data_IF_084255935311
#
_entry.id   IF_084255935311
#
_cell.length_a   1.000
_cell.length_b   1.000
_cell.length_c   1.000
_cell.angle_alpha   90.00
_cell.angle_beta   90.00
_cell.angle_gamma   90.00
#
_symmetry.space_group_name_H-M   'P 1'
#
loop_
_entity.id
_entity.type
_entity.pdbx_description
1 polymer ?
#
# COMPACT_ATOMS: atom_id res chain seq x y z
N UNK A 1 5.45 -34.01 -7.75
CA UNK A 1 4.97 -34.52 -6.84
C UNK A 1 6.19 -35.14 -5.68
N UNK A 2 5.62 -35.00 -4.39
CA UNK A 2 6.63 -35.35 -3.09
C UNK A 2 6.20 -36.43 -2.78
N UNK A 3 6.94 -37.92 -2.94
CA UNK A 3 6.83 -38.87 -3.02
C UNK A 3 6.58 -39.04 -1.14
N UNK A 4 7.06 -38.63 -0.44
CA UNK A 4 7.08 -38.39 1.18
C UNK A 4 6.13 -37.98 1.87
N UNK A 5 4.89 -36.99 1.06
CA UNK A 5 4.00 -36.58 1.67
C UNK A 5 2.67 -37.96 1.58
N UNK A 6 3.03 -38.61 0.94
CA UNK A 6 2.08 -40.50 1.03
C UNK A 6 2.61 -41.18 1.76
N UNK A 7 3.69 -40.85 1.95
CA UNK A 7 3.97 -41.78 3.46
C UNK A 7 3.70 -41.37 5.08
N UNK A 8 3.76 -39.28 5.25
CA UNK A 8 3.33 -39.45 5.96
C UNK A 8 1.35 -39.13 6.70
N UNK A 9 1.42 -40.70 7.01
CA UNK A 9 0.16 -40.09 7.25
C UNK A 9 -0.63 -40.07 9.15
N UNK A 10 0.63 -39.40 9.70
CA UNK A 10 0.26 -38.60 11.32
C UNK A 10 -0.57 -37.29 10.54
N UNK A 11 -1.57 -37.17 11.50
CA UNK A 11 -2.32 -36.10 12.01
C UNK A 11 -1.47 -35.28 12.73
N UNK A 12 -1.71 -33.69 12.96
CA UNK A 12 -0.50 -33.08 13.49
C UNK A 12 -1.36 -33.12 14.83
N UNK A 13 -0.61 -33.07 16.06
CA UNK A 13 -1.60 -32.31 17.28
C UNK A 13 -2.69 -31.82 17.31
N UNK A 14 -3.60 -32.37 18.46
CA UNK A 14 -4.90 -31.72 18.38
C UNK A 14 -5.01 -30.26 18.61
N UNK A 15 -4.05 -29.91 19.64
CA UNK A 15 -4.01 -28.16 19.73
C UNK A 15 -2.85 -27.66 18.39
N UNK A 16 -1.94 -28.21 17.99
CA UNK A 16 -1.52 -27.29 16.30
C UNK A 16 -2.63 -27.78 15.37
N UNK A 17 -3.19 -28.56 14.80
CA UNK A 17 -4.83 -28.60 14.20
C UNK A 17 -5.50 -27.67 14.83
N UNK A 18 -6.29 -27.64 15.94
CA UNK A 18 -6.68 -26.42 16.16
C UNK A 18 -6.56 -24.88 15.63
N UNK A 19 -5.06 -24.93 15.83
CA UNK A 19 -4.21 -23.60 15.60
C UNK A 19 -4.73 -23.33 14.36
N UNK A 20 -4.59 -24.10 13.44
CA UNK A 20 -4.41 -24.06 12.29
C UNK A 20 -5.69 -23.39 11.63
N UNK A 21 -7.11 -24.74 11.98
CA UNK A 21 -7.98 -23.97 11.55
C UNK A 21 -8.31 -22.49 11.92
N UNK A 22 -8.30 -22.31 13.19
CA UNK A 22 -8.05 -20.91 13.71
C UNK A 22 -7.98 -20.04 12.75
N UNK A 23 -6.50 -20.08 12.28
CA UNK A 23 -5.91 -18.93 11.41
C UNK A 23 -6.63 -19.23 10.02
N UNK A 24 -6.85 -20.24 9.37
CA UNK A 24 -7.36 -20.71 8.30
C UNK A 24 -9.46 -19.91 8.14
N UNK A 25 -10.13 -19.77 9.33
CA UNK A 25 -10.71 -19.01 9.50
C UNK A 25 -10.81 -17.40 9.55
N UNK A 26 -9.76 -17.40 10.25
CA UNK A 26 -9.46 -15.74 9.89
C UNK A 26 -9.05 -15.14 8.42
N UNK A 27 -8.16 -16.03 8.37
CA UNK A 27 -7.70 -15.36 6.74
C UNK A 27 -8.99 -15.51 5.86
N UNK A 28 -9.96 -16.34 6.27
CA UNK A 28 -11.10 -16.96 5.10
C UNK A 28 -11.48 -15.27 5.39
N UNK A 29 -12.50 -14.83 6.69
CA UNK A 29 -12.78 -13.85 6.92
C UNK A 29 -12.52 -12.04 6.71
N UNK A 30 -10.60 -12.17 6.33
CA UNK A 30 -9.97 -11.14 6.22
C UNK A 30 -10.35 -11.10 4.21
N UNK A 31 -10.00 -12.38 3.51
CA UNK A 31 -10.78 -12.35 1.96
C UNK A 31 -12.03 -12.16 1.92
N UNK A 32 -13.41 -12.58 2.63
CA UNK A 32 -14.06 -11.90 2.79
C UNK A 32 -14.73 -10.73 2.74
N UNK A 33 -14.08 -10.20 3.83
CA UNK A 33 -14.25 -8.82 4.03
C UNK A 33 -13.68 -7.85 3.23
N UNK A 34 -12.68 -8.13 2.30
CA UNK A 34 -11.75 -7.38 1.53
C UNK A 34 -12.84 -7.70 -0.18
N UNK A 35 -13.41 -8.59 -0.36
CA UNK A 35 -14.01 -8.93 -1.66
C UNK A 35 -15.31 -7.85 -1.00
N UNK A 36 -15.84 -7.83 -0.13
CA UNK A 36 -17.22 -7.22 0.07
C UNK A 36 -16.74 -5.70 -0.33
N UNK A 37 -15.42 -5.01 0.55
CA UNK A 37 -14.87 -3.59 0.50
C UNK A 37 -14.86 -3.23 -1.00
N UNK A 38 -14.58 -3.89 -1.31
CA UNK A 38 -13.70 -3.90 -2.82
C UNK A 38 -15.02 -3.71 -4.09
N UNK A 39 -16.04 -4.35 -3.69
CA UNK A 39 -17.27 -4.91 -4.60
C UNK A 39 -18.41 -3.66 -4.13
N UNK A 40 -18.70 -2.94 -2.76
CA UNK A 40 -19.31 -2.01 -2.16
C UNK A 40 -19.38 -0.85 -2.93
N UNK A 41 -18.04 -0.06 -3.19
CA UNK A 41 -18.00 0.62 -4.08
C UNK A 41 -18.11 0.76 -5.37
N UNK A 42 -18.31 -0.62 -6.05
CA UNK A 42 -19.16 -0.14 -7.56
C UNK A 42 -20.63 -0.08 -7.24
N UNK A 43 -20.47 -1.27 -6.15
CA UNK A 43 -22.60 -1.11 -6.12
C UNK A 43 -22.92 0.31 -5.43
N UNK A 44 -22.08 0.72 -5.08
CA UNK A 44 -22.79 2.07 -4.38
C UNK A 44 -22.76 3.05 -5.54
N UNK A 45 -21.61 3.01 -6.11
CA UNK A 45 -21.17 4.12 -7.19
C UNK A 45 -22.42 3.99 -8.43
N UNK A 46 -22.57 2.66 -8.77
CA UNK A 46 -23.95 1.87 -10.10
C UNK A 46 -25.42 2.64 -9.47
N UNK A 47 -25.52 2.62 -7.92
CA UNK A 47 -26.61 2.74 -7.58
C UNK A 47 -27.19 4.00 -7.42
N UNK A 48 -25.95 4.89 -6.36
CA UNK A 48 -26.40 6.00 -6.01
C UNK A 48 -26.15 7.42 -7.54
N UNK A 49 -25.03 7.19 -8.19
CA UNK A 49 -24.55 7.88 -8.98
C UNK A 49 -25.27 7.74 -10.61
N UNK A 50 -24.83 6.08 -11.13
CA UNK A 50 -25.12 5.79 -12.44
C UNK A 50 -23.64 4.91 -12.57
N UNK A 51 -24.27 4.19 -13.91
CA UNK A 51 -23.02 3.50 -14.71
C UNK A 51 -22.41 4.78 -15.71
N UNK A 52 -22.76 5.69 -15.88
CA UNK A 52 -21.75 6.40 -16.36
C UNK A 52 -20.26 6.78 -15.77
N UNK A 53 -20.27 7.16 -14.37
CA UNK A 53 -19.65 7.48 -13.75
C UNK A 53 -18.78 6.03 -12.74
N UNK A 54 -19.33 4.95 -13.36
CA UNK A 54 -18.94 3.39 -12.83
C UNK A 54 -18.23 3.69 -14.00
N UNK A 55 -17.70 3.86 -15.20
CA UNK A 55 -17.22 4.22 -16.25
C UNK A 55 -16.13 4.96 -16.38
N UNK A 56 -16.49 6.36 -16.07
CA UNK A 56 -15.43 7.04 -15.69
C UNK A 56 -14.17 6.31 -14.69
N UNK A 57 -15.20 6.18 -13.75
CA UNK A 57 -13.74 5.94 -12.27
C UNK A 57 -12.91 4.41 -12.76
N UNK A 58 -14.02 3.72 -13.74
CA UNK A 58 -12.65 2.22 -14.17
C UNK A 58 -11.37 2.85 -14.71
N UNK A 59 -11.39 3.87 -15.19
CA UNK A 59 -10.28 4.46 -16.20
C UNK A 59 -9.32 5.02 -15.10
N UNK A 60 -9.76 5.66 -14.00
CA UNK A 60 -9.10 5.81 -13.04
C UNK A 60 -8.13 4.41 -12.07
N UNK A 61 -9.08 3.25 -11.71
CA UNK A 61 -9.05 2.80 -11.51
C UNK A 61 -8.21 1.50 -12.15
N UNK A 62 -8.24 0.86 -13.83
CA UNK A 62 -6.94 0.74 -14.47
C UNK A 62 -5.65 1.24 -14.07
N UNK A 63 -5.21 2.04 -14.24
CA UNK A 63 -4.07 2.58 -13.50
C UNK A 63 -3.70 2.51 -12.20
N UNK A 64 -4.43 2.37 -11.40
CA UNK A 64 -3.93 1.71 -9.82
C UNK A 64 -4.58 0.67 -9.69
N UNK A 65 -4.95 -0.01 -10.65
CA UNK A 65 -4.81 -1.46 -10.07
C UNK A 65 -3.71 -2.28 -11.23
N UNK A 66 -2.83 -1.41 -12.34
CA UNK A 66 -2.12 -2.13 -12.89
C UNK A 66 -0.66 -1.76 -11.71
N UNK A 67 -0.52 -0.45 -11.08
CA UNK A 67 0.36 0.19 -10.03
C UNK A 67 0.29 -0.79 -8.51
N UNK A 68 -0.98 -1.65 -8.03
CA UNK A 68 -1.18 -2.13 -6.80
C UNK A 68 -0.69 -3.59 -7.79
N UNK A 69 -1.02 -4.48 -9.07
CA UNK A 69 -0.21 -5.38 -9.29
C UNK A 69 1.37 -5.25 -8.89
N UNK A 70 1.72 -4.43 -9.99
CA UNK A 70 3.28 -4.28 -9.73
C UNK A 70 3.87 -4.07 -8.26
N UNK A 71 3.26 -3.29 -7.75
CA UNK A 71 3.65 -3.63 -6.13
C UNK A 71 3.41 -4.80 -5.41
N UNK A 72 2.35 -5.30 -5.61
CA UNK A 72 2.01 -6.84 -4.77
C UNK A 72 3.04 -7.77 -5.59
N UNK A 73 3.64 -7.78 -6.51
CA UNK A 73 4.57 -8.76 -7.43
C UNK A 73 5.34 -8.56 -6.22
N UNK A 74 6.24 -7.41 -6.30
CA UNK A 74 7.53 -7.09 -5.38
C UNK A 74 7.15 -7.43 -3.92
N UNK A 75 6.42 -7.13 -3.42
CA UNK A 75 5.85 -7.60 -2.34
C UNK A 75 6.10 -9.17 -2.42
N UNK A 76 5.36 -9.87 -3.03
CA UNK A 76 5.34 -11.41 -3.23
C UNK A 76 6.37 -11.58 -3.19
N UNK A 77 7.73 -11.17 -3.88
CA UNK A 77 9.00 -11.95 -4.14
C UNK A 77 9.88 -11.69 -3.20
N UNK A 78 9.31 -10.48 -1.82
CA UNK A 78 10.01 -10.82 -0.69
C UNK A 78 9.39 -11.89 0.15
N UNK A 79 8.23 -12.55 0.68
CA UNK A 79 7.89 -13.06 0.92
C UNK A 79 8.16 -14.36 1.91
N UNK A 80 9.09 -14.91 0.90
CA UNK A 80 9.72 -16.12 1.52
C UNK A 80 10.88 -16.07 2.30
N UNK A 81 11.80 -14.82 1.80
CA UNK A 81 12.66 -14.22 2.61
C UNK A 81 12.22 -13.90 3.72
N UNK A 82 11.10 -12.89 4.45
CA UNK A 82 10.61 -12.68 5.71
C UNK A 82 10.55 -14.09 6.75
N UNK A 83 9.64 -14.72 5.95
CA UNK A 83 9.26 -16.11 6.45
C UNK A 83 10.61 -16.97 7.16
N UNK A 84 11.32 -16.45 6.77
CA UNK A 84 12.89 -17.33 6.78
C UNK A 84 13.27 -16.76 8.36
N UNK A 85 13.52 -15.39 7.92
CA UNK A 85 13.79 -14.31 8.94
C UNK A 85 13.12 -14.48 9.98
N UNK A 86 11.88 -14.15 10.03
CA UNK A 86 10.56 -14.61 11.31
C UNK A 86 11.03 -15.62 12.01
N UNK A 87 12.02 -17.02 11.60
CA UNK A 87 11.47 -17.88 12.19
C UNK A 87 13.09 -18.29 12.56
N UNK A 88 13.71 -17.63 11.98
CA UNK A 88 15.73 -17.80 12.91
C UNK A 88 16.25 -16.84 13.35
N UNK A 89 15.35 -15.39 13.24
CA UNK A 89 16.49 -14.42 13.60
C UNK A 89 15.52 -13.53 14.75
N UNK A 90 16.09 -12.69 15.26
CA UNK A 90 16.31 -12.37 16.90
C UNK A 90 15.16 -10.92 16.52
N UNK A 91 14.62 -10.83 18.12
CA UNK A 91 13.45 -9.50 17.32
C UNK A 91 13.99 -8.27 16.78
N UNK A 92 15.41 -7.79 17.25
CA UNK A 92 15.94 -6.73 16.80
C UNK A 92 15.96 -6.79 15.14
N UNK A 93 17.25 -8.19 14.96
CA UNK A 93 17.32 -8.38 13.45
C UNK A 93 16.10 -7.95 12.41
N UNK A 94 14.73 -8.73 13.13
CA UNK A 94 13.59 -8.94 12.43
C UNK A 94 13.07 -7.39 12.29
N UNK A 95 12.91 -6.25 13.02
CA UNK A 95 13.01 -5.28 13.40
C UNK A 95 13.66 -4.63 12.56
N UNK A 96 14.72 -4.37 12.52
CA UNK A 96 15.54 -3.74 11.23
C UNK A 96 15.31 -4.15 10.39
N UNK A 97 15.50 -5.10 9.66
CA UNK A 97 14.83 -5.52 8.36
C UNK A 97 13.20 -5.04 7.61
N UNK A 98 12.55 -4.78 8.93
CA UNK A 98 11.10 -4.59 8.63
C UNK A 98 11.36 -2.58 9.05
N UNK A 99 12.15 -2.18 9.35
CA UNK A 99 12.86 -0.74 8.81
C UNK A 99 12.88 -0.43 7.73
N UNK A 100 14.02 -1.55 7.27
CA UNK A 100 14.62 -1.41 5.97
C UNK A 100 13.59 -1.51 4.80
N UNK A 101 12.21 -2.68 4.58
CA UNK A 101 11.70 -2.69 3.67
C UNK A 101 10.69 -1.66 3.81
N UNK A 102 10.08 -1.30 5.40
CA UNK A 102 8.81 0.10 5.13
C UNK A 102 9.88 1.21 4.57
N UNK A 103 10.68 1.27 4.45
CA UNK A 103 12.06 2.99 4.15
C UNK A 103 11.91 2.37 2.41
N UNK A 104 11.65 1.30 1.88
CA UNK A 104 11.83 0.81 0.56
C UNK A 104 10.42 0.67 -0.20
N UNK A 105 9.71 0.33 0.67
CA UNK A 105 8.73 0.71 -0.12
C UNK A 105 7.67 1.85 0.30
N UNK A 106 8.33 2.83 1.16
CA UNK A 106 7.80 4.02 1.20
C UNK A 106 8.35 4.98 0.37
N UNK A 107 9.79 4.80 -0.24
CA UNK A 107 10.15 5.56 -1.60
C UNK A 107 9.57 5.31 -2.69
N UNK A 108 8.73 3.68 -2.97
CA UNK A 108 8.25 3.58 -4.24
C UNK A 108 6.91 4.14 -4.00
N UNK A 109 6.41 3.84 -2.77
CA UNK A 109 4.99 4.74 -3.30
C UNK A 109 5.09 6.04 -2.79
N UNK A 110 5.83 6.37 -2.56
CA UNK A 110 5.77 7.71 -2.33
C UNK A 110 6.01 8.70 -3.79
N UNK A 111 7.24 7.86 -4.63
CA UNK A 111 7.52 8.40 -6.04
C UNK A 111 5.77 8.15 -6.89
N UNK A 112 5.65 6.72 -6.57
CA UNK A 112 3.91 6.43 -7.20
C UNK A 112 3.21 7.62 -7.03
N UNK A 113 2.86 7.89 -5.43
CA UNK A 113 1.94 8.98 -5.06
C UNK A 113 2.07 10.17 -6.06
N UNK A 114 3.19 10.61 -6.10
CA UNK A 114 3.28 12.34 -6.44
C UNK A 114 3.47 12.51 -8.10
N UNK A 115 3.76 11.10 -8.86
CA UNK A 115 4.14 11.27 -10.04
C UNK A 115 2.21 10.86 -10.11
N UNK A 116 1.36 10.24 -9.87
CA UNK A 116 -0.42 10.17 -9.97
C UNK A 116 -0.79 11.47 -9.84
N UNK A 117 -0.57 12.14 -8.29
CA UNK A 117 -1.26 13.48 -8.58
C UNK A 117 -0.49 14.35 -9.44
N UNK A 118 0.52 14.56 -9.99
CA UNK A 118 0.69 15.25 -10.79
C UNK A 118 0.36 14.92 -12.44
N UNK A 119 0.13 13.68 -12.62
CA UNK A 119 0.11 13.46 -13.83
C UNK A 119 -1.53 12.25 -14.16
N UNK A 120 -2.07 11.69 -12.93
CA UNK A 120 -2.83 10.61 -13.50
C UNK A 120 -4.53 11.56 -14.46
N UNK A 121 -4.97 13.05 -14.15
CA UNK A 121 -5.92 13.42 -15.09
C UNK A 121 -4.83 13.61 -16.28
N UNK A 122 -3.80 14.14 -16.11
CA UNK A 122 -3.66 14.03 -17.95
C UNK A 122 -3.33 12.98 -18.71
N UNK A 123 -2.87 11.92 -18.19
CA UNK A 123 -2.78 10.83 -18.69
C UNK A 123 -4.27 10.15 -19.07
N UNK A 124 -5.15 10.22 -18.16
CA UNK A 124 -6.65 9.96 -18.21
C UNK A 124 -7.39 11.08 -19.59
N UNK A 125 -6.67 12.32 -19.81
CA UNK A 125 -7.21 13.26 -20.68
C UNK A 125 -6.58 12.98 -21.93
N UNK A 126 -5.62 12.17 -22.21
CA UNK A 126 -4.28 12.42 -23.07
C UNK A 126 -5.12 10.74 -23.81
N UNK A 127 -5.26 9.96 -22.83
CA UNK A 127 -5.89 8.52 -23.62
C UNK A 127 -7.67 8.44 -24.03
N UNK A 128 -8.45 9.17 -22.94
CA UNK A 128 -9.78 9.39 -23.19
C UNK A 128 -10.78 10.45 -23.90
N UNK A 129 -9.99 11.47 -23.31
CA UNK A 129 -10.47 12.57 -23.63
C UNK A 129 -10.45 13.80 -22.21
N UNK A 130 -11.08 15.27 -22.03
CA UNK A 130 -10.88 15.39 -21.19
C UNK A 130 -12.40 15.43 -20.37
N UNK A 131 -13.02 15.43 -21.23
CA UNK A 131 -14.86 14.98 -20.65
C UNK A 131 -14.63 13.17 -19.54
N UNK A 132 -13.47 12.66 -19.89
CA UNK A 132 -13.37 11.63 -18.96
C UNK A 132 -12.92 12.04 -17.43
N UNK A 133 -12.75 13.21 -17.25
CA UNK A 133 -11.62 13.46 -16.11
C UNK A 133 -12.64 13.86 -15.17
N UNK A 134 -12.53 13.23 -13.81
CA UNK A 134 -12.78 13.48 -12.52
C UNK A 134 -12.45 15.03 -12.02
N UNK A 135 -12.83 15.77 -11.45
CA UNK A 135 -12.21 16.88 -10.58
C UNK A 135 -11.30 16.59 -9.69
N UNK A 136 -10.13 17.46 -9.27
CA UNK A 136 -9.31 17.04 -8.74
C UNK A 136 -9.20 16.86 -7.17
N UNK A 137 -10.65 16.89 -6.67
CA UNK A 137 -10.60 16.58 -5.01
C UNK A 137 -10.82 15.48 -5.34
N UNK A 138 -11.49 14.98 -6.35
CA UNK A 138 -11.80 13.26 -6.35
C UNK A 138 -10.53 12.27 -6.54
N UNK A 139 -9.62 13.06 -7.22
CA UNK A 139 -8.52 12.37 -7.71
C UNK A 139 -7.31 12.37 -6.66
N UNK A 140 -7.37 13.75 -5.88
CA UNK A 140 -6.58 13.48 -4.76
C UNK A 140 -7.44 12.04 -3.37
N UNK A 141 -8.65 12.31 -3.33
CA UNK A 141 -9.48 11.16 -2.65
C UNK A 141 -8.50 9.74 -3.12
N UNK A 142 -8.53 9.53 -4.41
CA UNK A 142 -8.09 8.30 -5.27
C UNK A 142 -6.59 7.68 -4.76
N UNK A 143 -5.63 8.75 -5.01
CA UNK A 143 -4.59 8.72 -4.66
C UNK A 143 -4.23 8.64 -3.32
N UNK A 144 -4.95 9.11 -2.63
CA UNK A 144 -5.05 9.64 -1.35
C UNK A 144 -5.40 8.05 -0.47
N UNK A 145 -6.64 7.35 -0.88
CA UNK A 145 -6.49 5.66 -0.40
C UNK A 145 -5.29 4.94 -1.13
N UNK A 146 -5.14 5.08 -2.13
CA UNK A 146 -4.09 4.21 -2.80
C UNK A 146 -2.52 4.52 -1.90
N UNK A 147 -2.38 5.63 -1.35
CA UNK A 147 -1.51 5.54 -0.08
C UNK A 147 -1.21 5.05 0.97
N UNK A 148 -2.47 4.98 1.49
CA UNK A 148 -2.50 4.39 2.63
C UNK A 148 -3.13 3.32 2.63
N UNK A 149 -3.42 2.49 1.34
CA UNK A 149 -3.31 1.53 1.12
C UNK A 149 -1.92 0.70 1.32
N UNK A 150 -1.47 1.42 0.55
CA UNK A 150 0.59 1.03 -0.17
C UNK A 150 1.51 0.89 0.80
N UNK A 151 1.19 2.10 2.08
CA UNK A 151 1.95 2.28 3.22
C UNK A 151 1.81 1.17 4.23
N UNK A 152 0.74 0.64 4.30
CA UNK A 152 0.49 -0.34 4.64
C UNK A 152 1.00 -1.96 4.49
N UNK A 153 1.69 -2.06 3.18
CA UNK A 153 2.00 -3.17 2.81
C UNK A 153 3.09 -4.35 3.20
N UNK A 154 3.83 -3.63 4.21
CA UNK A 154 4.99 -4.12 4.80
C UNK A 154 4.08 -4.92 5.77
N UNK A 155 3.44 -4.03 6.51
CA UNK A 155 3.00 -4.29 7.96
C UNK A 155 1.84 -6.26 7.91
N UNK A 156 1.65 -5.76 6.59
CA UNK A 156 0.79 -7.20 6.13
C UNK A 156 1.62 -8.26 5.61
N UNK A 157 2.71 -8.04 5.13
CA UNK A 157 3.65 -9.03 4.73
C UNK A 157 4.29 -9.70 6.15
N UNK A 158 5.29 -8.95 6.91
CA UNK A 158 5.15 -9.19 8.29
C UNK A 158 4.36 -10.20 9.09
N UNK A 159 2.67 -10.07 9.24
CA UNK A 159 1.83 -10.24 9.76
C UNK A 159 1.37 -11.47 9.06
N UNK A 160 1.46 -11.58 7.86
CA UNK A 160 1.17 -12.71 7.03
C UNK A 160 2.32 -14.11 7.19
N UNK A 161 3.85 -13.17 6.80
CA UNK A 161 4.41 -15.03 7.07
C UNK A 161 4.63 -14.96 8.28
N UNK A 162 4.38 -14.20 9.68
CA UNK A 162 4.31 -14.72 11.16
C UNK A 162 3.18 -15.37 11.14
N UNK A 163 1.92 -15.62 10.41
CA UNK A 163 0.82 -16.20 10.83
C UNK A 163 0.04 -15.59 11.83
N UNK A 164 -0.09 -14.28 11.91
CA UNK A 164 -0.58 -13.35 13.14
C UNK A 164 -2.04 -13.25 12.69
N UNK A 165 -2.56 -13.49 11.81
CA UNK A 165 -4.23 -13.76 11.17
C UNK A 165 -4.81 -13.87 12.48
N UNK A 166 -5.09 -14.82 13.55
CA UNK A 166 -5.82 -14.72 14.46
C UNK A 166 -6.04 -13.27 15.63
N UNK A 167 -4.66 -12.34 15.69
CA UNK A 167 -5.08 -11.46 16.09
C UNK A 167 -5.68 -10.03 16.13
N UNK A 168 -5.65 -10.16 14.58
CA UNK A 168 -6.66 -9.12 14.00
C UNK A 168 -7.82 -9.54 13.11
N UNK A 169 -8.18 -10.89 13.54
CA UNK A 169 -9.23 -11.16 12.99
C UNK A 169 -10.77 -10.15 12.73
N UNK A 170 -11.19 -9.46 13.93
CA UNK A 170 -11.81 -8.62 13.79
C UNK A 170 -12.04 -7.54 13.42
N UNK A 171 -10.37 -7.19 12.99
CA UNK A 171 -10.60 -5.73 12.42
C UNK A 171 -11.11 -5.61 10.57
N UNK A 172 -11.28 -6.59 10.07
CA UNK A 172 -11.63 -6.96 8.66
C UNK A 172 -12.59 -6.93 8.30
N UNK A 173 -13.43 -6.96 9.69
CA UNK A 173 -15.45 -7.14 9.40
C UNK A 173 -15.48 -5.47 10.22
N UNK A 174 -14.60 -5.25 10.87
CA UNK A 174 -14.84 -3.58 11.45
C UNK A 174 -14.77 -2.61 10.46
N UNK A 175 -13.69 -3.17 9.75
CA UNK A 175 -13.22 -2.25 8.52
C UNK A 175 -14.44 -2.11 7.35
N UNK A 176 -15.30 -3.61 6.67
CA UNK A 176 -16.28 -3.39 6.29
C UNK A 176 -17.12 -2.77 6.61
N UNK A 177 -17.26 -2.86 7.76
CA UNK A 177 -18.92 -2.37 8.38
C UNK A 177 -18.57 -0.23 8.42
N UNK A 178 -17.77 -0.13 8.56
CA UNK A 178 -17.18 1.21 8.93
C UNK A 178 -17.37 1.44 7.47
N UNK A 179 -16.54 1.03 6.25
CA UNK A 179 -16.33 1.35 5.33
C UNK A 179 -18.18 1.86 4.60
N UNK A 180 -18.82 0.45 4.24
CA UNK A 180 -19.95 0.14 4.11
C UNK A 180 -20.90 1.52 4.30
N UNK A 181 -21.36 2.33 6.06
CA UNK A 181 -21.88 2.92 6.67
C UNK A 181 -21.77 4.49 6.19
N UNK A 182 -20.09 4.53 6.05
CA UNK A 182 -19.65 5.74 6.15
C UNK A 182 -19.56 6.16 4.16
N UNK A 183 -19.49 5.54 3.63
CA UNK A 183 -19.92 5.30 2.25
C UNK A 183 -21.35 5.92 2.13
N UNK A 184 -22.18 4.54 2.57
CA UNK A 184 -23.72 5.42 2.39
C UNK A 184 -24.01 6.67 3.05
N UNK A 185 -23.67 7.13 3.57
CA UNK A 185 -23.57 8.53 4.80
C UNK A 185 -22.93 9.94 4.10
N UNK A 186 -21.97 9.50 3.34
CA UNK A 186 -21.45 10.63 2.07
C UNK A 186 -21.46 10.34 0.82
N UNK A 187 -22.05 9.10 0.17
CA UNK A 187 -22.53 9.14 -1.17
C UNK A 187 -23.52 10.02 -1.56
N UNK A 188 -24.38 10.08 -0.90
CA UNK A 188 -25.78 11.38 -1.16
C UNK A 188 -25.15 12.75 -1.41
N UNK A 189 -23.73 13.25 -0.55
CA UNK A 189 -23.64 14.40 -0.57
C UNK A 189 -22.52 14.86 -1.28
N UNK A 190 -21.47 13.64 -1.47
CA UNK A 190 -20.27 13.70 -1.93
C UNK A 190 -20.34 12.83 -3.01
N UNK A 191 -20.94 12.26 -4.12
CA UNK A 191 -20.94 11.63 -5.04
C UNK A 191 -19.77 10.27 -5.02
N UNK A 192 -18.76 10.53 -5.98
CA UNK A 192 -17.73 9.63 -5.82
C UNK A 192 -16.80 9.76 -4.55
N UNK A 193 -17.04 11.01 -4.52
CA UNK A 193 -15.40 11.76 -3.41
C UNK A 193 -16.16 11.03 -2.24
N UNK A 194 -17.66 10.81 -1.65
CA UNK A 194 -18.05 10.23 -0.57
C UNK A 194 -17.98 8.53 -0.58
N UNK A 195 -17.73 8.03 -1.35
CA UNK A 195 -17.51 6.35 -1.32
C UNK A 195 -16.19 6.30 -1.21
N UNK A 196 -15.13 7.10 -1.67
CA UNK A 196 -13.56 6.92 -1.57
C UNK A 196 -13.46 7.17 -0.28
N UNK A 197 -14.13 8.28 -0.06
CA UNK A 197 -13.78 9.02 1.81
C UNK A 197 -14.49 8.09 2.32
N UNK A 198 -15.04 7.31 2.39
CA UNK A 198 -15.84 5.70 3.23
C UNK A 198 -14.82 5.29 3.46
N UNK A 199 -14.12 4.56 2.46
CA UNK A 199 -13.11 3.53 2.60
C UNK A 199 -11.74 4.24 2.87
N UNK A 200 -11.27 5.46 2.62
CA UNK A 200 -10.47 6.46 3.69
C UNK A 200 -10.61 6.42 5.09
N UNK A 201 -12.05 6.64 5.52
CA UNK A 201 -12.36 6.68 7.18
C UNK A 201 -12.08 5.52 7.78
N UNK A 202 -12.34 4.15 6.86
CA UNK A 202 -12.60 2.82 7.49
C UNK A 202 -11.22 2.25 7.72
N UNK A 203 -10.45 2.19 6.82
CA UNK A 203 -8.85 2.69 6.62
C UNK A 203 -8.34 3.02 8.00
N UNK A 204 -9.08 4.27 7.80
CA UNK A 204 -7.86 5.57 9.15
C UNK A 204 -8.42 5.06 10.75
N UNK A 205 -9.50 4.04 10.35
CA UNK A 205 -10.35 4.15 11.97
C UNK A 205 -10.01 2.24 12.73
N UNK A 206 -9.26 1.84 11.37
CA UNK A 206 -8.97 0.39 11.41
C UNK A 206 -7.47 -0.18 11.03
N UNK A 207 -7.06 0.22 9.82
CA UNK A 207 -5.77 -0.81 9.27
C UNK A 207 -4.71 -0.29 10.06
N UNK A 208 -4.63 1.59 9.59
CA UNK A 208 -3.63 1.90 10.04
C UNK A 208 -2.43 2.14 11.14
N UNK A 209 -3.83 1.89 11.88
CA UNK A 209 -2.93 1.72 13.61
C UNK A 209 -3.29 -0.06 14.13
N UNK A 210 -3.92 -0.67 13.43
CA UNK A 210 -4.29 -2.11 14.15
C UNK A 210 -2.93 -3.04 13.58
N UNK A 211 -2.65 -2.72 12.72
CA UNK A 211 -1.98 -3.34 11.28
C UNK A 211 -0.23 -3.61 12.29
N UNK A 212 0.01 -2.02 12.39
CA UNK A 212 1.69 -2.26 13.27
C UNK A 212 1.31 -2.46 14.40
N UNK A 213 0.56 -2.12 15.12
CA UNK A 213 0.18 -2.77 16.64
C UNK A 213 0.32 -4.27 16.41
N UNK A 214 -0.62 -5.13 16.07
CA UNK A 214 -0.35 -6.28 16.06
C UNK A 214 1.12 -6.90 15.73
N UNK A 215 1.36 -6.51 14.39
CA UNK A 215 3.09 -6.31 14.34
C UNK A 215 4.24 -6.75 15.42
N UNK A 216 4.12 -5.04 15.39
CA UNK A 216 4.97 -4.87 17.01
C UNK A 216 4.77 -5.96 18.16
N UNK A 217 3.56 -5.67 18.59
CA UNK A 217 3.22 -6.22 19.65
C UNK A 217 3.52 -7.61 20.24
N UNK A 218 2.94 -8.84 18.81
CA UNK A 218 2.79 -10.02 19.03
C UNK A 218 3.87 -10.38 18.15
N UNK A 219 4.64 -9.74 16.78
CA UNK A 219 5.84 -10.20 16.43
C UNK A 219 7.05 -9.93 16.86
N UNK A 220 7.33 -8.62 17.15
CA UNK A 220 8.67 -7.94 17.95
C UNK A 220 8.56 -8.24 18.94
N UNK A 221 7.95 -8.16 19.55
CA UNK A 221 7.61 -8.14 21.14
C UNK A 221 8.16 -7.11 21.89
N UNK A 222 9.51 -7.14 21.83
CA UNK A 222 10.21 -6.04 22.58
C UNK A 222 10.61 -4.38 22.02
N UNK A 223 10.41 -4.02 23.38
CA UNK A 223 9.66 -2.16 23.05
C UNK A 223 8.98 -1.93 22.66
N UNK A 224 7.77 -2.75 21.88
CA UNK A 224 6.87 -2.81 21.11
C UNK A 224 6.29 -1.34 21.59
N UNK A 225 5.67 -0.56 22.63
CA UNK A 225 5.24 0.63 22.45
C UNK A 225 6.01 1.78 21.89
N UNK A 226 7.51 1.61 22.39
CA UNK A 226 8.19 2.90 22.20
C UNK A 226 8.88 2.49 20.05
N UNK A 227 8.89 1.30 19.42
CA UNK A 227 8.68 0.93 18.26
C UNK A 227 7.32 1.55 17.25
N UNK A 228 6.53 1.64 18.28
CA UNK A 228 5.14 1.60 17.31
C UNK A 228 4.93 3.47 17.42
N UNK A 229 5.30 3.96 18.82
CA UNK A 229 5.43 5.51 18.83
C UNK A 229 6.39 6.07 17.51
N UNK A 230 7.49 5.69 17.55
CA UNK A 230 8.31 5.90 16.25
C UNK A 230 7.98 5.39 15.09
N UNK A 231 7.25 4.19 14.76
CA UNK A 231 6.51 4.68 13.25
C UNK A 231 6.08 4.84 13.21
N UNK A 232 4.88 6.11 13.84
CA UNK A 232 3.62 6.51 13.83
C UNK A 232 4.82 7.89 13.38
N UNK A 233 5.85 8.66 14.20
CA UNK A 233 6.17 9.64 13.84
C UNK A 233 6.95 9.56 12.60
N UNK A 234 7.77 8.77 11.93
CA UNK A 234 7.94 8.27 10.77
C UNK A 234 6.91 8.28 9.48
N UNK A 235 6.47 7.86 10.01
CA UNK A 235 4.78 7.57 9.08
C UNK A 235 4.51 8.83 8.51
N UNK A 236 4.10 10.11 10.17
CA UNK A 236 3.26 11.27 9.85
C UNK A 236 4.55 11.97 8.63
N UNK A 237 5.93 12.31 9.40
CA UNK A 237 7.06 12.96 8.39
C UNK A 237 7.11 12.25 7.35
N UNK A 238 7.00 11.18 6.38
CA UNK A 238 7.08 10.63 5.15
C UNK A 238 5.85 10.75 4.73
N UNK A 239 4.36 11.20 5.00
CA UNK A 239 3.44 11.25 4.83
C UNK A 239 3.41 12.73 4.56
N UNK A 240 3.88 13.64 5.19
CA UNK A 240 4.14 15.53 4.80
C UNK A 240 5.07 15.54 3.73
N UNK A 241 6.24 14.97 3.77
CA UNK A 241 6.88 14.67 2.52
C UNK A 241 5.93 14.26 1.15
N UNK A 242 5.80 13.75 1.23
CA UNK A 242 4.74 13.12 0.13
C UNK A 242 3.90 14.12 -0.34
N UNK A 243 3.12 14.44 0.67
CA UNK A 243 1.98 15.31 0.55
C UNK A 243 2.31 16.57 -0.30
N UNK A 244 3.76 17.08 0.09
CA UNK A 244 5.03 18.61 -0.35
C UNK A 244 4.94 18.42 -1.65
N UNK A 245 5.79 16.83 -2.20
CA UNK A 245 6.22 16.86 -3.18
C UNK A 245 5.15 16.92 -4.03
N UNK A 246 4.00 16.14 -3.90
CA UNK A 246 2.74 16.15 -4.99
C UNK A 246 1.52 17.26 -5.16
N UNK A 247 1.89 18.15 -4.02
CA UNK A 247 1.34 19.81 -3.78
C UNK A 247 2.29 20.15 -5.04
N UNK A 248 3.97 20.27 -4.74
CA UNK A 248 4.25 20.84 -5.77
C UNK A 248 4.32 20.49 -7.05
N UNK A 249 3.85 19.18 -7.30
CA UNK A 249 3.86 18.36 -8.59
C UNK A 249 2.70 18.80 -9.17
N UNK A 250 1.41 19.07 -8.87
CA UNK A 250 -0.05 19.99 -9.06
C UNK A 250 0.17 21.31 -9.58
N UNK A 251 1.00 22.03 -8.73
CA UNK A 251 1.03 23.34 -9.18
C UNK A 251 1.65 23.46 -10.31
N UNK A 252 2.62 22.46 -10.48
CA UNK A 252 3.60 22.79 -11.20
C UNK A 252 2.70 22.50 -12.94
N UNK A 253 2.13 21.26 -13.01
CA UNK A 253 0.94 21.12 -13.92
C UNK A 253 -0.24 21.91 -14.39
N UNK A 254 -0.19 22.77 -13.30
CA UNK A 254 -1.84 23.84 -13.50
C UNK A 254 -0.69 25.18 -13.98
N UNK A 255 0.65 25.01 -14.27
CA UNK A 255 0.87 25.85 -14.33
C UNK A 255 1.72 26.06 -16.17
N UNK A 256 2.13 25.20 -15.85
CA UNK A 256 2.21 24.26 -16.98
C UNK A 256 1.47 23.17 -17.61
N UNK A 257 0.25 23.58 -18.20
CA UNK A 257 -0.75 22.35 -18.32
C UNK A 257 -0.23 20.97 -19.51
N UNK A 258 0.31 19.43 -19.53
CA UNK A 258 0.42 18.88 -20.16
C UNK A 258 -0.85 18.28 -21.34
N UNK A 259 0.03 19.01 -22.76
CA UNK A 259 -1.18 19.17 -23.86
C UNK A 259 -0.99 18.27 -25.00
N UNK A 260 0.04 17.10 -24.70
CA UNK A 260 0.63 15.96 -25.44
C UNK A 260 1.36 15.25 -25.05
N UNK A 261 1.52 13.98 -25.64
CA UNK A 261 2.42 12.64 -24.92
C UNK A 261 4.08 12.85 -23.99
N UNK A 262 4.45 14.00 -25.43
CA UNK A 262 5.96 14.67 -24.86
C UNK A 262 6.39 15.49 -24.17
N UNK A 263 5.08 16.12 -23.37
CA UNK A 263 5.54 17.10 -22.29
C UNK A 263 5.44 15.94 -21.47
N UNK A 264 3.98 15.00 -21.13
CA UNK A 264 3.91 14.07 -20.10
C UNK A 264 5.26 13.28 -19.88
N UNK A 265 5.70 12.90 -20.86
CA UNK A 265 7.38 12.33 -20.69
C UNK A 265 8.54 13.33 -20.01
N UNK A 266 8.45 14.15 -20.26
CA UNK A 266 9.09 15.39 -19.77
C UNK A 266 9.13 15.75 -18.67
N UNK A 267 7.54 15.82 -17.98
CA UNK A 267 7.45 16.42 -16.50
C UNK A 267 7.43 14.94 -15.73
N UNK A 268 7.39 13.74 -16.52
CA UNK A 268 7.23 12.41 -15.87
C UNK A 268 9.29 12.70 -14.87
N UNK A 269 10.02 12.77 -16.44
CA UNK A 269 11.50 12.90 -16.24
C UNK A 269 11.90 13.67 -15.13
N UNK A 270 11.32 14.70 -15.00
CA UNK A 270 11.66 16.32 -14.29
C UNK A 270 10.79 15.84 -12.93
N UNK A 271 9.96 15.30 -13.12
CA UNK A 271 9.48 14.92 -11.68
C UNK A 271 10.61 13.45 -10.83
N UNK A 272 11.13 12.52 -11.36
CA UNK A 272 11.84 11.53 -10.79
C UNK A 272 13.40 12.34 -10.73
N UNK A 273 13.64 13.70 -11.63
CA UNK A 273 14.69 13.93 -11.11
C UNK A 273 14.65 14.82 -9.78
N UNK A 274 13.29 15.66 -9.52
CA UNK A 274 12.92 16.60 -8.16
C UNK A 274 12.75 15.29 -7.32
N UNK A 275 12.41 14.36 -7.26
CA UNK A 275 12.38 13.18 -6.67
C UNK A 275 13.48 12.97 -6.04
N UNK A 276 14.74 12.27 -6.81
CA UNK A 276 15.82 11.78 -6.30
C UNK A 276 16.49 12.84 -5.64
N UNK A 277 16.57 13.88 -6.08
CA UNK A 277 17.30 15.20 -5.61
C UNK A 277 16.56 15.24 -4.16
N UNK A 278 15.38 15.21 -3.77
CA UNK A 278 14.48 15.53 -2.89
C UNK A 278 14.74 14.66 -1.71
N UNK A 279 14.81 12.99 -2.57
CA UNK A 279 15.29 12.06 -1.40
C UNK A 279 16.50 11.85 -1.15
N UNK A 280 17.34 12.11 -1.89
CA UNK A 280 19.08 12.15 -1.42
C UNK A 280 18.91 13.70 -0.04
N UNK A 281 18.18 14.19 -0.49
CA UNK A 281 18.79 15.63 0.36
C UNK A 281 18.01 15.34 1.89
N UNK A 282 17.09 14.68 1.50
CA UNK A 282 16.15 14.48 3.21
C UNK A 282 16.54 13.04 4.26
N UNK A 283 17.40 12.20 2.92
CA UNK A 283 17.44 10.71 3.48
C UNK A 283 18.90 10.41 3.66
N UNK A 284 19.87 11.64 3.26
CA UNK A 284 21.22 11.43 3.41
C UNK A 284 21.73 11.30 4.62
N UNK A 285 22.12 9.77 4.74
CA UNK A 285 22.67 9.51 6.64
C UNK A 285 21.77 8.82 7.60
N UNK A 286 20.24 8.63 6.87
CA UNK A 286 19.57 7.90 7.44
C UNK A 286 20.16 6.35 7.29
N UNK A 287 20.22 5.19 8.36
CA UNK A 287 20.49 4.11 8.20
C UNK A 287 20.06 2.93 6.95
N UNK A 288 18.73 3.44 7.05
CA UNK A 288 18.13 2.53 6.01
C UNK A 288 18.54 3.21 4.84
N UNK A 289 18.93 4.01 4.28
CA UNK A 289 19.15 4.87 2.90
C UNK A 289 20.24 4.46 2.64
N UNK A 290 21.45 4.29 3.65
CA UNK A 290 23.08 3.67 3.39
C UNK A 290 22.75 2.33 2.90
N UNK A 291 21.69 1.85 3.98
CA UNK A 291 21.99 0.64 3.69
C UNK A 291 21.30 -0.35 2.12
N UNK A 292 20.38 0.83 1.71
CA UNK A 292 19.55 0.54 0.66
C UNK A 292 20.65 1.22 -0.76
N UNK A 293 21.41 1.68 -0.64
CA UNK A 293 22.52 2.31 -1.41
C UNK A 293 23.98 1.21 -1.48
N UNK A 294 24.39 0.75 -0.90
CA UNK A 294 24.98 -0.76 0.08
C UNK A 294 24.79 -1.66 -0.65
N UNK A 295 23.36 -2.15 -0.55
CA UNK A 295 22.87 -2.84 -1.47
C UNK A 295 22.63 -3.05 -2.95
N UNK A 296 21.83 -1.58 -3.45
CA UNK A 296 22.44 -1.88 -4.83
C UNK A 296 23.40 -1.64 -5.27
N UNK A 297 24.81 -1.14 -4.99
CA UNK A 297 26.23 -0.87 -5.24
C UNK A 297 26.53 -2.73 -5.28
N UNK A 298 26.20 -3.57 -4.64
CA UNK A 298 26.86 -4.49 -4.79
C UNK A 298 26.19 -5.20 -5.52
N UNK A 299 24.82 -5.16 -5.70
CA UNK A 299 23.60 -5.87 -7.15
C UNK A 299 24.96 -5.35 -8.72
N UNK A 300 24.92 -3.98 -8.87
CA UNK A 300 25.64 -4.05 -9.87
C UNK A 300 27.02 -4.19 -10.36
N UNK A 301 27.68 -4.44 -8.58
CA UNK A 301 28.79 -5.27 -9.21
C UNK A 301 29.09 -6.56 -9.57
N UNK A 302 28.24 -7.03 -8.91
CA UNK A 302 28.03 -8.54 -9.15
C UNK A 302 27.60 -8.87 -10.79
N UNK A 303 26.45 -7.74 -11.29
CA UNK A 303 26.16 -7.51 -12.52
C UNK A 303 27.43 -7.64 -13.63
N UNK A 304 28.45 -6.66 -13.83
CA UNK A 304 29.63 -6.44 -14.06
C UNK A 304 30.61 -7.58 -13.98
N UNK A 305 30.77 -8.38 -12.85
CA UNK A 305 31.46 -9.89 -13.11
C UNK A 305 30.98 -11.02 -14.11
N UNK A 306 29.75 -10.76 -14.22
CA UNK A 306 28.92 -11.95 -15.31
C UNK A 306 28.62 -11.68 -17.08
N UNK A 307 29.15 -10.66 -17.15
CA UNK A 307 29.23 -9.59 -18.21
C UNK A 307 30.86 -9.53 -18.95
#
# INVERSE_FOLDING_TARGET
EFPYLKECRELPEREERNGILKNIGAMSMHKLATIIVRNTDSLLMSSFIGLTTVGLYSNYRLVINALNNLMGKLAVAFSGSIGNFAALENSDRLYRIYREMDFMFFLLTSYIIGGLMMLLNALVALLFGQDYCFPMTVVTLIVAEFYISRMRQVNLLFREAMGLFWNDRYKAVAESIINLVASLALVQRYGVAGIVGGTIISSLCTCVWVEPYIFLKYGVQDAWQKKLRDYFAEYLKRMLLTAALSAAGVLWVQRFPVSNFGIFILDGLLYTAVFAGVTVLFYRGSEEYDTLKQRGQKLLKRKKEYT
#
